data_IF_827942372357
#
_entry.id   IF_827942372357
#
_cell.length_a   1.000
_cell.length_b   1.000
_cell.length_c   1.000
_cell.angle_alpha   90.00
_cell.angle_beta   90.00
_cell.angle_gamma   90.00
#
_symmetry.space_group_name_H-M   'P 1'
#
loop_
_entity.id
_entity.type
_entity.pdbx_description
1 polymer ?
#
# COMPACT_ATOMS: atom_id res chain seq x y z
N UNK A 1 -22.04 -9.43 16.94
CA UNK A 1 -22.44 -10.16 15.72
C UNK A 1 -22.95 -9.17 14.73
N UNK A 2 -22.43 -8.55 13.55
CA UNK A 2 -23.44 -7.47 13.39
C UNK A 2 -22.16 -7.09 12.32
N UNK A 3 -21.71 -8.09 11.08
CA UNK A 3 -20.34 -7.18 9.96
C UNK A 3 -21.24 -8.04 8.84
N UNK A 4 -22.53 -8.67 8.61
CA UNK A 4 -22.93 -9.31 7.56
C UNK A 4 -24.55 -8.07 6.83
N UNK A 5 -23.85 -7.14 6.37
CA UNK A 5 -24.52 -6.37 5.33
C UNK A 5 -23.53 -6.00 4.20
N UNK A 6 -23.25 -6.33 3.42
CA UNK A 6 -23.02 -6.50 2.25
C UNK A 6 -23.55 -4.73 1.61
N UNK A 7 -23.43 -4.09 2.13
CA UNK A 7 -23.90 -2.57 1.95
C UNK A 7 -23.54 -2.53 0.40
N UNK A 8 -24.37 -2.46 -0.73
CA UNK A 8 -24.14 -2.03 -2.28
C UNK A 8 -23.78 -0.48 -1.79
N UNK A 9 -22.76 -0.35 -1.48
CA UNK A 9 -22.16 1.12 -1.91
C UNK A 9 -22.80 2.28 -2.87
N UNK A 10 -23.27 3.14 -2.60
CA UNK A 10 -24.05 3.73 -3.83
C UNK A 10 -23.38 4.76 -3.80
N UNK A 11 -22.23 5.45 -4.72
CA UNK A 11 -21.40 6.51 -5.23
C UNK A 11 -22.10 7.78 -5.21
N UNK A 12 -23.56 7.56 -5.78
CA UNK A 12 -24.25 8.47 -6.07
C UNK A 12 -24.94 9.13 -4.49
N UNK A 13 -25.39 8.40 -3.64
CA UNK A 13 -25.70 8.58 -2.09
C UNK A 13 -24.39 9.15 -1.81
N UNK A 14 -22.79 8.67 -1.87
CA UNK A 14 -21.84 9.30 -1.32
C UNK A 14 -21.76 10.75 -1.98
N UNK A 15 -21.62 10.99 -3.27
CA UNK A 15 -21.37 11.98 -3.81
C UNK A 15 -22.30 13.15 -3.16
N UNK A 16 -23.99 12.91 -2.67
CA UNK A 16 -24.51 13.74 -2.32
C UNK A 16 -24.61 14.04 -0.74
N UNK A 17 -24.23 13.20 -0.07
CA UNK A 17 -24.31 12.96 1.35
C UNK A 17 -22.73 14.14 1.38
N UNK A 18 -21.98 13.89 0.84
CA UNK A 18 -20.15 14.58 0.69
C UNK A 18 -20.17 15.89 0.02
N UNK A 19 -21.20 16.43 -0.76
CA UNK A 19 -21.47 17.46 -1.66
C UNK A 19 -20.43 18.68 -1.06
N UNK A 20 -21.13 19.31 -0.47
CA UNK A 20 -20.15 20.57 0.28
C UNK A 20 -18.58 20.35 0.25
N UNK A 21 -18.01 18.77 0.61
CA UNK A 21 -16.85 18.72 1.01
C UNK A 21 -16.07 18.25 -0.03
N UNK A 22 -16.51 17.73 -1.54
CA UNK A 22 -16.16 17.59 -2.46
C UNK A 22 -16.06 18.84 -3.16
N UNK A 23 -17.50 20.04 -3.14
CA UNK A 23 -17.16 20.96 -3.69
C UNK A 23 -15.95 21.78 -3.13
N UNK A 24 -15.41 22.05 -1.97
CA UNK A 24 -14.41 22.35 -1.37
C UNK A 24 -13.11 22.01 -1.80
N UNK A 25 -13.06 20.55 -1.63
CA UNK A 25 -11.55 20.00 -2.60
C UNK A 25 -11.54 19.48 -3.84
N UNK A 26 -12.51 20.03 -4.37
CA UNK A 26 -12.73 20.54 -6.11
C UNK A 26 -11.96 21.72 -6.36
N UNK A 27 -12.66 22.59 -5.50
CA UNK A 27 -11.79 23.87 -5.67
C UNK A 27 -10.23 23.90 -5.20
N UNK A 28 -9.90 23.26 -3.94
CA UNK A 28 -8.61 22.93 -3.48
C UNK A 28 -7.67 22.37 -4.93
N UNK A 29 -8.10 21.34 -6.06
CA UNK A 29 -7.32 21.04 -6.92
C UNK A 29 -7.56 22.18 -8.18
N UNK A 30 -8.38 22.90 -8.19
CA UNK A 30 -8.36 23.71 -9.40
C UNK A 30 -7.76 24.81 -8.81
N UNK A 31 -7.10 25.19 -7.61
CA UNK A 31 -6.59 26.37 -6.91
C UNK A 31 -5.01 25.77 -7.12
N UNK A 32 -4.88 24.10 -7.26
CA UNK A 32 -3.08 23.47 -6.86
C UNK A 32 -3.14 22.99 -8.06
N UNK A 33 -3.43 22.09 -8.49
CA UNK A 33 -2.87 21.08 -9.17
C UNK A 33 -3.51 21.51 -10.82
N UNK A 34 -4.61 22.06 -10.98
CA UNK A 34 -4.57 22.83 -12.19
C UNK A 34 -4.15 24.02 -12.53
N UNK A 35 -4.55 24.32 -12.02
CA UNK A 35 -3.79 26.29 -11.52
C UNK A 35 -2.31 26.20 -11.79
N UNK A 36 -1.37 25.31 -11.29
CA UNK A 36 0.23 25.03 -11.43
C UNK A 36 0.18 24.02 -12.81
N UNK A 37 -0.70 23.23 -13.28
CA UNK A 37 -0.41 22.72 -14.60
C UNK A 37 -0.61 23.42 -15.63
N UNK A 38 -1.11 24.78 -15.80
CA UNK A 38 -1.62 25.67 -16.72
C UNK A 38 -0.68 26.67 -16.51
N UNK A 39 -0.25 27.22 -15.04
CA UNK A 39 1.14 27.97 -15.29
C UNK A 39 2.72 27.43 -15.89
N UNK A 40 2.41 26.21 -15.36
CA UNK A 40 3.72 25.36 -16.02
C UNK A 40 3.66 25.18 -17.43
N UNK A 41 2.67 24.81 -18.18
CA UNK A 41 2.54 24.97 -19.08
C UNK A 41 3.46 26.29 -20.17
N UNK A 42 2.80 27.45 -19.49
CA UNK A 42 3.50 29.05 -19.80
C UNK A 42 4.80 28.71 -19.45
N UNK A 43 5.24 28.58 -18.30
CA UNK A 43 6.61 28.53 -17.97
C UNK A 43 7.18 27.93 -19.14
N UNK A 44 7.33 26.32 -19.48
CA UNK A 44 7.37 25.66 -20.09
C UNK A 44 7.76 26.58 -22.03
N UNK A 45 6.95 27.03 -22.24
CA UNK A 45 7.24 27.49 -23.54
C UNK A 45 7.79 28.94 -23.11
N UNK A 46 8.00 29.70 -22.12
CA UNK A 46 9.08 30.52 -21.78
C UNK A 46 10.05 30.57 -22.25
N UNK A 47 10.35 29.72 -21.15
CA UNK A 47 11.55 28.72 -21.01
C UNK A 47 11.93 27.98 -22.25
N UNK A 48 11.50 27.39 -23.05
CA UNK A 48 12.19 27.29 -24.66
C UNK A 48 12.24 28.70 -25.63
N UNK A 49 11.38 29.61 -24.99
CA UNK A 49 11.95 30.77 -26.01
C UNK A 49 13.16 31.97 -25.91
N UNK A 50 13.24 31.37 -24.40
CA UNK A 50 14.65 32.51 -23.98
C UNK A 50 15.45 30.89 -23.57
N UNK A 51 15.55 29.64 -24.11
CA UNK A 51 16.50 29.12 -24.14
C UNK A 51 16.92 28.96 -26.01
N UNK A 52 15.97 28.90 -26.65
CA UNK A 52 16.22 29.45 -28.37
C UNK A 52 17.07 30.43 -28.51
N UNK A 53 16.09 31.99 -28.01
CA UNK A 53 16.71 33.33 -28.07
C UNK A 53 18.19 33.17 -27.83
N UNK A 54 18.62 32.46 -26.31
CA UNK A 54 20.41 32.96 -26.39
C UNK A 54 21.12 31.41 -26.78
N UNK A 55 20.36 30.50 -27.55
CA UNK A 55 21.54 29.83 -28.02
C UNK A 55 21.70 30.87 -29.82
N UNK A 56 20.64 31.30 -30.51
CA UNK A 56 21.03 31.85 -31.61
C UNK A 56 21.95 33.31 -31.31
N UNK A 57 21.62 33.74 -30.26
CA UNK A 57 22.65 34.99 -29.92
C UNK A 57 24.33 34.28 -29.67
N UNK A 58 24.23 33.56 -28.94
CA UNK A 58 25.73 32.77 -28.62
C UNK A 58 26.11 32.52 -29.97
N UNK A 59 25.49 31.55 -30.66
CA UNK A 59 25.72 31.28 -32.12
C UNK A 59 26.10 32.18 -32.98
N UNK A 60 25.85 33.66 -32.81
CA UNK A 60 25.92 34.45 -34.15
C UNK A 60 27.03 34.64 -33.54
N UNK A 61 27.68 35.19 -32.10
CA UNK A 61 28.37 36.20 -31.53
C UNK A 61 30.05 35.61 -30.94
N UNK A 62 29.77 34.29 -31.00
CA UNK A 62 31.12 33.77 -30.73
C UNK A 62 31.62 32.70 -31.60
N UNK A 63 31.58 32.75 -32.97
CA UNK A 63 32.29 31.11 -33.69
C UNK A 63 33.56 31.14 -33.50
N UNK A 64 34.08 30.15 -33.55
CA UNK A 64 33.18 28.48 -33.22
C UNK A 64 32.47 28.41 -32.30
N UNK A 65 32.89 28.56 -30.67
CA UNK A 65 32.71 27.91 -29.80
C UNK A 65 30.83 28.22 -29.54
N UNK A 66 30.42 28.99 -29.79
CA UNK A 66 29.49 29.99 -29.07
C UNK A 66 28.25 28.92 -29.78
N UNK A 67 27.82 27.78 -30.75
CA UNK A 67 27.03 27.20 -31.15
C UNK A 67 27.45 25.86 -30.16
N UNK A 68 28.21 25.56 -29.88
CA UNK A 68 28.17 24.42 -28.57
C UNK A 68 27.92 24.92 -27.38
N UNK A 69 28.34 25.91 -26.69
CA UNK A 69 27.93 26.54 -25.72
C UNK A 69 26.62 27.28 -25.49
N UNK A 70 26.29 27.81 -26.78
CA UNK A 70 24.79 28.06 -26.19
C UNK A 70 23.53 26.79 -26.26
N UNK A 71 23.83 25.77 -26.86
CA UNK A 71 23.40 24.06 -26.73
C UNK A 71 23.52 23.68 -25.37
N UNK A 72 24.35 23.90 -24.59
CA UNK A 72 24.63 23.28 -23.20
C UNK A 72 23.93 24.13 -22.63
N UNK A 73 23.91 25.45 -22.71
CA UNK A 73 22.98 26.68 -21.43
C UNK A 73 21.72 26.10 -21.74
N UNK A 74 21.13 26.14 -22.68
CA UNK A 74 19.81 25.57 -23.23
C UNK A 74 19.47 24.24 -22.64
N UNK A 75 20.13 23.06 -22.78
CA UNK A 75 20.16 22.09 -22.05
C UNK A 75 20.00 22.21 -20.50
N UNK A 76 21.16 22.74 -19.66
CA UNK A 76 20.84 22.92 -18.44
C UNK A 76 19.80 23.69 -17.61
N UNK A 77 19.90 25.12 -18.64
CA UNK A 77 18.23 25.67 -18.33
C UNK A 77 16.94 25.09 -18.14
N UNK A 78 16.46 24.38 -19.16
CA UNK A 78 15.87 23.42 -19.24
C UNK A 78 15.62 22.40 -18.29
N UNK A 79 16.91 21.86 -18.11
CA UNK A 79 16.66 20.49 -17.47
C UNK A 79 16.24 21.28 -15.71
N UNK A 80 16.93 22.26 -15.41
CA UNK A 80 16.95 22.88 -13.84
C UNK A 80 15.28 23.25 -14.07
N UNK A 81 14.85 24.56 -14.66
CA UNK A 81 13.38 24.82 -14.90
C UNK A 81 12.30 23.22 -14.73
N UNK A 82 12.71 22.19 -15.35
CA UNK A 82 11.48 21.18 -15.74
C UNK A 82 11.67 20.79 -14.36
N UNK A 83 12.65 20.47 -13.11
CA UNK A 83 13.12 19.89 -11.92
C UNK A 83 12.80 20.64 -10.70
N UNK A 84 12.24 22.26 -11.23
CA UNK A 84 11.53 22.90 -10.26
C UNK A 84 10.29 22.94 -10.37
N UNK A 85 9.90 22.62 -11.34
CA UNK A 85 8.25 22.55 -11.74
C UNK A 85 7.77 21.46 -11.53
N UNK A 86 8.54 20.08 -11.36
CA UNK A 86 7.84 18.70 -10.72
C UNK A 86 8.05 18.74 -9.37
N UNK A 87 9.22 19.72 -8.37
CA UNK A 87 8.45 19.80 -6.75
C UNK A 87 7.73 20.29 -6.78
N UNK A 88 7.01 21.37 -7.00
CA UNK A 88 6.07 22.11 -6.79
C UNK A 88 4.38 22.05 -7.27
N UNK A 89 4.59 21.21 -8.56
CA UNK A 89 3.42 20.31 -8.99
C UNK A 89 3.32 18.92 -8.06
N UNK A 90 4.44 18.30 -7.38
CA UNK A 90 4.69 17.70 -6.74
C UNK A 90 3.77 17.36 -4.99
N UNK A 91 4.25 18.73 -4.53
CA UNK A 91 3.34 19.08 -3.30
C UNK A 91 1.89 19.79 -3.14
N UNK A 92 1.75 20.19 -4.33
CA UNK A 92 0.33 20.57 -4.67
C UNK A 92 -0.85 18.83 -4.72
N UNK A 93 -0.10 18.06 -5.43
CA UNK A 93 -0.91 16.52 -5.61
C UNK A 93 -0.64 15.86 -4.55
N UNK A 94 0.34 15.91 -3.55
CA UNK A 94 0.17 15.67 -1.96
C UNK A 94 -0.86 16.23 -1.27
N UNK A 95 -1.11 17.30 -1.09
CA UNK A 95 -1.88 18.16 -0.72
C UNK A 95 -3.30 17.74 -0.95
N UNK A 96 -3.72 18.02 -2.22
CA UNK A 96 -4.92 17.52 -2.27
C UNK A 96 -5.40 15.80 -2.12
N UNK A 97 -4.39 14.73 -2.28
CA UNK A 97 -4.81 13.74 -2.37
C UNK A 97 -4.79 13.61 -0.64
N UNK A 98 -4.31 14.37 0.22
CA UNK A 98 -4.28 14.33 1.97
C UNK A 98 -5.98 14.48 2.56
N UNK A 99 -6.46 15.78 1.83
CA UNK A 99 -7.64 16.73 1.73
C UNK A 99 -9.26 15.52 1.22
N UNK A 100 -8.51 14.80 0.08
CA UNK A 100 -9.58 14.19 -0.46
C UNK A 100 -9.34 12.64 0.32
N UNK A 101 -8.59 12.16 1.04
CA UNK A 101 -9.24 11.11 1.51
C UNK A 101 -9.28 11.50 2.69
N UNK A 102 -8.68 11.74 3.46
CA UNK A 102 -9.75 12.80 4.92
C UNK A 102 -11.16 12.43 4.94
N UNK A 103 -11.66 13.37 3.84
CA UNK A 103 -13.09 13.85 3.54
C UNK A 103 -13.39 12.14 3.55
N UNK A 104 -13.10 11.61 2.45
CA UNK A 104 -13.93 10.41 1.85
C UNK A 104 -13.38 9.04 3.04
N UNK A 105 -12.41 8.88 3.43
CA UNK A 105 -12.36 7.73 4.06
C UNK A 105 -12.84 8.14 5.40
N UNK A 106 -13.01 9.45 6.22
CA UNK A 106 -13.70 9.74 7.70
C UNK A 106 -15.15 9.42 7.14
N UNK A 107 -15.85 9.73 6.15
CA UNK A 107 -17.35 9.94 6.11
C UNK A 107 -17.53 8.22 5.89
N UNK A 108 -16.48 7.04 5.01
CA UNK A 108 -16.96 6.10 4.80
C UNK A 108 -16.88 5.20 5.88
N UNK A 109 -15.65 5.60 6.86
CA UNK A 109 -15.64 4.84 8.48
C UNK A 109 -16.79 5.21 8.78
N UNK A 110 -17.57 6.17 9.02
CA UNK A 110 -18.68 6.74 9.72
C UNK A 110 -20.11 6.02 9.56
N UNK A 111 -20.25 5.38 8.43
CA UNK A 111 -20.91 4.43 7.99
C UNK A 111 -20.67 2.83 8.25
N UNK A 112 -19.24 2.68 8.97
CA UNK A 112 -18.99 1.19 8.75
C UNK A 112 -19.62 0.85 10.44
N UNK A 113 -20.34 1.31 11.34
CA UNK A 113 -20.45 1.29 13.00
C UNK A 113 -19.79 0.47 13.64
N UNK A 114 -18.81 0.64 13.39
CA UNK A 114 -17.51 0.07 14.22
C UNK A 114 -16.54 1.38 15.10
N UNK A 115 -16.48 0.97 15.90
CA UNK A 115 -15.53 1.84 17.09
C UNK A 115 -13.91 1.94 16.13
N UNK A 116 -13.28 2.70 15.53
CA UNK A 116 -12.71 2.87 14.48
C UNK A 116 -12.53 4.38 14.65
N UNK A 117 -10.87 4.46 14.23
CA UNK A 117 -10.48 5.88 13.75
C UNK A 117 -9.89 5.82 13.08
N UNK A 118 -9.95 6.78 11.46
CA UNK A 118 -9.05 6.90 10.71
C UNK A 118 -8.18 8.06 10.53
N UNK A 119 -6.75 7.77 10.24
CA UNK A 119 -6.38 8.70 10.55
C UNK A 119 -4.73 8.67 9.17
N UNK A 120 -5.44 9.01 7.96
CA UNK A 120 -5.00 9.12 6.72
C UNK A 120 -3.36 9.81 6.81
N UNK A 121 -3.09 10.75 7.80
CA UNK A 121 -1.38 10.75 8.00
C UNK A 121 -0.32 10.08 8.99
N UNK A 122 -1.05 9.20 9.31
CA UNK A 122 -0.10 8.20 10.57
C UNK A 122 -0.40 6.61 9.71
N UNK A 123 0.98 5.63 10.31
CA UNK A 123 0.68 4.82 9.49
C UNK A 123 1.65 3.67 10.84
N UNK A 124 1.93 2.28 10.94
CA UNK A 124 3.06 1.78 11.31
C UNK A 124 4.22 2.09 11.18
N UNK A 125 4.86 2.22 12.65
CA UNK A 125 6.16 1.89 12.39
C UNK A 125 7.07 1.43 12.06
N UNK A 126 7.93 1.11 11.19
CA UNK A 126 8.77 0.19 10.53
C UNK A 126 9.06 -0.95 11.54
N UNK A 127 9.55 -0.14 12.76
CA UNK A 127 9.95 -1.66 13.86
C UNK A 127 8.84 -2.49 14.09
N UNK A 128 7.56 -1.67 14.22
CA UNK A 128 6.44 -2.89 14.21
C UNK A 128 6.11 -3.93 13.09
N UNK A 129 6.62 -3.17 11.97
CA UNK A 129 5.98 -4.07 10.58
C UNK A 129 7.55 -4.95 10.63
N UNK A 130 8.70 -4.85 11.20
CA UNK A 130 9.69 -5.56 11.09
C UNK A 130 9.45 -6.69 12.38
N UNK A 131 8.59 -6.65 13.99
CA UNK A 131 8.68 -7.52 14.17
C UNK A 131 7.77 -8.59 14.22
N UNK A 132 6.87 -8.53 12.90
CA UNK A 132 6.45 -9.19 12.48
C UNK A 132 7.02 -10.59 12.09
N UNK A 133 8.11 -10.33 11.79
CA UNK A 133 9.68 -11.20 11.11
C UNK A 133 9.04 -11.92 9.63
N UNK A 134 7.73 -10.92 8.99
CA UNK A 134 7.94 -11.60 7.59
C UNK A 134 9.56 -11.07 6.57
N UNK A 135 9.91 -9.74 7.09
CA UNK A 135 11.25 -8.71 6.70
C UNK A 135 12.19 -8.64 7.16
N UNK A 136 13.23 -8.32 7.16
CA UNK A 136 14.35 -8.18 7.41
C UNK A 136 15.13 -6.93 7.49
N UNK A 137 15.70 -6.20 8.13
CA UNK A 137 16.02 -4.39 7.55
C UNK A 137 16.85 -4.37 6.31
N UNK A 138 17.71 -5.63 5.89
CA UNK A 138 18.32 -5.75 5.28
C UNK A 138 17.54 -5.76 3.57
N UNK A 139 16.57 -6.34 3.73
CA UNK A 139 15.56 -6.56 2.24
C UNK A 139 14.79 -4.93 1.86
N UNK A 140 14.97 -4.32 2.34
CA UNK A 140 14.36 -3.09 1.74
C UNK A 140 15.50 -2.09 2.43
N UNK A 141 15.26 -0.68 1.62
CA UNK A 141 16.18 0.19 1.68
C UNK A 141 15.05 1.59 2.42
N UNK A 142 13.98 1.53 1.68
CA UNK A 142 12.58 2.72 1.95
C UNK A 142 11.81 1.91 2.79
N UNK A 143 11.31 2.82 3.63
CA UNK A 143 9.76 2.32 4.28
C UNK A 143 9.25 2.97 3.94
N UNK A 144 7.77 3.25 3.94
CA UNK A 144 6.35 3.83 4.36
C UNK A 144 5.43 3.61 4.95
N UNK A 145 4.57 4.22 5.68
CA UNK A 145 3.46 3.94 6.01
C UNK A 145 2.19 4.76 5.98
N UNK A 146 1.28 4.75 5.74
CA UNK A 146 0.07 5.65 5.53
C UNK A 146 -1.22 5.26 6.04
N UNK A 147 -2.52 5.65 6.13
CA UNK A 147 -3.89 5.21 6.07
C UNK A 147 -3.92 4.55 7.52
N UNK A 148 -3.99 4.54 8.12
CA UNK A 148 -4.09 3.92 9.31
C UNK A 148 -5.65 4.09 9.93
N UNK A 149 -5.96 2.65 10.05
CA UNK A 149 -7.18 2.19 11.21
C UNK A 149 -6.70 1.78 12.04
N UNK A 150 -7.65 2.65 13.09
CA UNK A 150 -7.35 1.86 14.77
C UNK A 150 -8.56 1.74 15.56
N UNK A 151 -9.04 0.70 16.66
CA UNK A 151 -9.65 1.13 17.38
C UNK A 151 -10.28 -0.53 17.94
N UNK A 152 -11.36 -1.40 17.94
CA UNK A 152 -12.03 -2.10 18.45
C UNK A 152 -12.90 -2.78 17.82
N UNK A 153 -12.54 -3.90 17.69
CA UNK A 153 -13.76 -4.91 17.04
C UNK A 153 -13.94 -6.12 17.89
N UNK A 154 -14.90 -6.49 18.37
CA UNK A 154 -15.84 -7.47 18.76
C UNK A 154 -14.81 -7.10 19.86
N UNK A 155 -14.45 -6.50 20.71
CA UNK A 155 -13.86 -6.17 22.05
C UNK A 155 -12.25 -6.65 21.81
N UNK A 156 -11.85 -6.65 20.86
CA UNK A 156 -10.25 -7.11 20.46
C UNK A 156 -9.70 -5.16 19.63
N UNK A 157 -8.67 -4.57 20.20
CA UNK A 157 -8.23 -4.03 19.65
C UNK A 157 -7.44 -4.36 18.45
N UNK A 158 -7.79 -3.58 17.43
CA UNK A 158 -6.94 -3.71 16.42
C UNK A 158 -6.46 -2.27 15.33
N UNK A 159 -5.03 -2.31 14.74
CA UNK A 159 -4.93 -1.25 14.03
C UNK A 159 -4.22 -2.34 13.06
N UNK A 160 -4.61 -0.80 11.24
CA UNK A 160 -4.29 -1.54 10.18
C UNK A 160 -3.63 -0.06 9.37
N UNK A 161 -2.83 -0.37 8.35
CA UNK A 161 -2.17 0.49 7.81
C UNK A 161 -1.68 -0.38 6.74
N UNK A 162 -1.75 0.91 5.69
CA UNK A 162 -0.95 0.89 4.46
C UNK A 162 0.67 1.18 4.36
N UNK A 163 1.08 0.06 4.11
CA UNK A 163 2.76 0.03 3.88
C UNK A 163 3.27 -0.56 2.89
N UNK A 164 4.68 0.30 2.52
CA UNK A 164 5.41 0.30 1.29
C UNK A 164 6.78 0.27 1.60
N UNK A 165 7.14 -0.81 1.88
CA UNK A 165 8.50 -0.92 1.71
C UNK A 165 9.29 -1.21 -0.13
N UNK A 166 10.35 -0.63 -0.04
CA UNK A 166 11.35 -0.95 -1.30
C UNK A 166 12.31 -1.01 -1.45
N UNK A 167 13.03 -1.38 -1.94
CA UNK A 167 14.11 -1.83 -2.40
C UNK A 167 15.02 -0.93 -3.42
N UNK A 168 15.95 0.07 -3.14
CA UNK A 168 16.56 1.15 -4.27
C UNK A 168 17.77 0.73 -4.14
N UNK A 169 18.38 0.20 -5.47
CA UNK A 169 19.60 0.33 -6.28
C UNK A 169 20.04 1.14 -6.59
N UNK A 170 21.09 1.49 -7.42
CA UNK A 170 21.46 2.67 -8.43
C UNK A 170 20.70 2.77 -9.71
N UNK A 171 20.48 1.80 -10.31
CA UNK A 171 20.14 1.29 -11.49
C UNK A 171 18.15 0.79 -11.84
N UNK A 172 17.72 0.62 -10.44
CA UNK A 172 16.68 0.26 -10.05
C UNK A 172 16.22 0.27 -8.59
N UNK A 173 14.21 0.34 -8.31
CA UNK A 173 13.52 -0.19 -7.71
C UNK A 173 12.66 -1.49 -7.41
N UNK A 174 12.80 -2.08 -6.32
CA UNK A 174 11.91 -3.39 -6.42
C UNK A 174 10.68 -3.07 -5.34
N UNK A 175 10.19 -3.24 -5.39
CA UNK A 175 8.92 -2.81 -4.85
C UNK A 175 8.58 -4.20 -3.64
N UNK A 176 9.02 -4.20 -2.49
CA UNK A 176 9.43 -5.76 -1.27
C UNK A 176 8.19 -5.91 -0.97
N UNK A 177 7.20 -4.69 -0.70
CA UNK A 177 6.30 -4.77 0.51
C UNK A 177 5.34 -3.92 -0.78
N UNK A 178 4.25 -4.08 -1.15
CA UNK A 178 2.84 -2.95 -0.98
C UNK A 178 2.03 -3.55 -0.47
N UNK A 179 0.82 -2.80 0.55
CA UNK A 179 -0.17 -3.21 0.81
C UNK A 179 -0.59 -3.21 2.54
N UNK A 180 -1.64 -3.79 3.12
CA UNK A 180 -1.91 -3.81 3.95
C UNK A 180 -1.02 -4.57 5.24
N UNK A 181 -1.02 -3.74 6.24
CA UNK A 181 -0.18 -4.73 7.31
C UNK A 181 -1.60 -4.14 8.60
N UNK A 182 -1.88 -5.41 9.27
CA UNK A 182 -2.78 -5.22 10.23
C UNK A 182 -2.23 -5.89 11.43
N UNK A 183 -2.40 -5.58 12.51
CA UNK A 183 -2.52 -6.23 13.82
C UNK A 183 -3.53 -5.90 14.92
N UNK A 184 -3.70 -7.16 15.65
CA UNK A 184 -5.06 -7.07 16.10
C UNK A 184 -4.48 -8.11 17.68
N UNK A 185 -4.86 -7.56 19.00
CA UNK A 185 -4.56 -8.63 20.20
C UNK A 185 -5.07 -9.71 20.12
N UNK A 186 -3.83 -10.71 20.41
CA UNK A 186 -4.37 -12.12 20.31
C UNK A 186 -3.79 -12.87 21.88
N UNK A 187 -4.92 -12.41 22.77
CA UNK A 187 -5.10 -13.15 24.54
C UNK A 187 -4.77 -14.62 24.40
N UNK A 188 -4.77 -14.96 23.64
CA UNK A 188 -4.20 -16.63 23.79
C UNK A 188 -2.63 -16.87 24.16
N UNK A 189 -2.03 -17.19 25.07
CA UNK A 189 -0.65 -17.77 25.57
C UNK A 189 -0.24 -18.44 24.36
N UNK A 190 0.93 -17.79 23.68
CA UNK A 190 2.07 -18.76 23.02
C UNK A 190 3.11 -18.46 23.29
N UNK A 191 4.10 -19.69 23.45
CA UNK A 191 5.70 -19.42 24.27
C UNK A 191 6.34 -18.98 23.07
N UNK A 192 6.10 -19.35 21.77
CA UNK A 192 7.53 -18.76 20.75
C UNK A 192 6.59 -18.52 19.86
N UNK A 193 7.14 -17.32 18.75
CA UNK A 193 6.45 -16.64 17.87
C UNK A 193 5.90 -17.71 16.56
N UNK A 194 5.04 -17.93 15.79
CA UNK A 194 4.56 -18.45 14.66
C UNK A 194 4.64 -17.40 13.38
N UNK A 195 4.92 -17.87 12.39
CA UNK A 195 4.79 -17.27 11.18
C UNK A 195 4.57 -18.04 10.33
N UNK A 196 3.86 -17.52 9.63
CA UNK A 196 2.91 -18.69 8.46
C UNK A 196 3.19 -18.26 6.99
N UNK A 197 3.45 -18.40 5.74
CA UNK A 197 3.98 -17.55 4.94
C UNK A 197 3.35 -18.56 3.28
N UNK A 198 3.23 -17.64 2.81
CA UNK A 198 2.65 -18.69 1.18
C UNK A 198 3.77 -19.31 1.05
N UNK A 199 3.17 -20.56 0.55
CA UNK A 199 4.23 -21.50 -0.37
C UNK A 199 4.35 -21.36 -1.71
N UNK A 200 5.49 -20.96 -1.67
CA UNK A 200 5.93 -20.71 -3.11
C UNK A 200 5.61 -21.48 -3.64
N UNK A 201 4.42 -21.85 -5.09
CA UNK A 201 4.90 -22.51 -5.75
C UNK A 201 5.73 -22.61 -6.92
N UNK A 202 6.57 -23.91 -7.59
CA UNK A 202 7.28 -23.99 -8.46
C UNK A 202 5.82 -23.02 -9.77
N UNK A 203 6.87 -22.06 -10.44
CA UNK A 203 6.26 -21.42 -11.01
C UNK A 203 5.67 -22.42 -12.36
N UNK A 204 4.63 -23.01 -12.59
CA UNK A 204 3.73 -22.76 -13.55
C UNK A 204 3.83 -21.41 -13.80
N UNK A 205 4.08 -20.92 -14.73
CA UNK A 205 4.58 -21.23 -16.66
C UNK A 205 5.24 -20.10 -16.96
N UNK A 206 6.72 -20.62 -17.21
CA UNK A 206 7.62 -19.56 -17.47
C UNK A 206 7.91 -19.80 -18.71
N UNK A 207 7.98 -20.42 -20.06
CA UNK A 207 7.75 -20.40 -21.28
C UNK A 207 8.81 -19.21 -21.96
N UNK A 208 8.11 -18.10 -21.09
CA UNK A 208 8.73 -16.70 -21.78
C UNK A 208 9.35 -15.76 -21.05
N UNK A 209 9.52 -16.53 -19.97
CA UNK A 209 10.68 -15.46 -18.91
C UNK A 209 11.87 -15.53 -18.77
N UNK A 210 12.33 -16.68 -19.30
CA UNK A 210 13.72 -17.25 -19.50
C UNK A 210 14.70 -16.54 -20.28
N UNK A 211 14.31 -15.65 -20.78
CA UNK A 211 15.38 -14.61 -21.45
C UNK A 211 15.63 -13.03 -20.43
N UNK A 212 15.00 -13.52 -18.79
CA UNK A 212 14.97 -11.87 -18.23
C UNK A 212 16.14 -12.89 -17.43
N UNK A 213 16.98 -11.96 -17.03
CA UNK A 213 17.52 -12.39 -15.81
C UNK A 213 17.14 -11.70 -14.60
N UNK A 214 15.79 -12.79 -14.08
CA UNK A 214 15.31 -12.43 -12.98
C UNK A 214 16.24 -13.33 -11.85
N UNK A 215 16.90 -12.43 -11.16
CA UNK A 215 17.41 -13.45 -10.32
C UNK A 215 16.89 -13.93 -9.08
N UNK A 216 16.95 -15.24 -9.05
CA UNK A 216 15.95 -16.00 -7.92
C UNK A 216 15.85 -15.35 -6.67
N UNK A 217 14.51 -15.02 -6.37
CA UNK A 217 14.07 -14.74 -5.16
C UNK A 217 14.13 -15.96 -4.26
N UNK A 218 15.09 -15.31 -3.23
CA UNK A 218 15.51 -16.56 -2.62
C UNK A 218 13.98 -16.90 -1.21
N UNK A 219 13.47 -17.81 -0.66
CA UNK A 219 12.30 -17.22 0.27
C UNK A 219 12.71 -16.08 1.66
N UNK A 220 12.00 -15.37 1.83
CA UNK A 220 12.14 -13.76 2.39
C UNK A 220 12.53 -14.23 4.02
N UNK A 221 12.55 -15.46 4.37
CA UNK A 221 12.95 -15.71 5.66
C UNK A 221 14.09 -15.77 6.28
N UNK A 222 15.57 -14.61 6.05
CA UNK A 222 16.41 -14.86 6.65
C UNK A 222 16.91 -14.59 8.21
N UNK A 223 15.52 -14.54 9.31
CA UNK A 223 15.51 -14.74 10.63
C UNK A 223 15.64 -16.26 10.71
N UNK A 224 16.63 -16.46 11.91
CA UNK A 224 16.23 -18.26 12.25
C UNK A 224 15.28 -18.44 12.94
N UNK A 225 14.44 -18.88 12.09
CA UNK A 225 12.95 -19.51 12.55
C UNK A 225 13.17 -20.84 12.50
N UNK A 226 13.49 -22.02 13.52
CA UNK A 226 12.98 -23.24 13.43
C UNK A 226 13.08 -24.03 12.33
N UNK A 227 13.62 -25.00 12.23
CA UNK A 227 13.32 -26.48 11.07
C UNK A 227 11.56 -25.87 10.82
N UNK A 228 11.13 -25.94 9.55
CA UNK A 228 9.69 -25.63 8.73
C UNK A 228 9.38 -27.46 9.06
N UNK A 229 8.52 -27.58 10.01
CA UNK A 229 7.80 -28.38 10.44
C UNK A 229 6.31 -28.36 9.38
N UNK A 230 6.56 -30.06 8.55
CA UNK A 230 5.29 -30.08 7.72
C UNK A 230 4.50 -31.42 8.73
N UNK A 231 3.44 -30.85 9.40
CA UNK A 231 2.95 -31.82 9.93
C UNK A 231 2.36 -33.07 8.54
N UNK A 232 1.89 -34.32 9.45
CA UNK A 232 1.89 -35.78 8.80
C UNK A 232 1.02 -35.48 8.01
N UNK A 233 -0.16 -34.78 7.58
CA UNK A 233 -1.23 -35.04 6.77
C UNK A 233 -1.28 -33.66 5.56
N UNK A 234 -1.27 -34.21 4.52
CA UNK A 234 -1.53 -33.81 2.95
C UNK A 234 -2.87 -32.05 2.66
N UNK A 235 -2.88 -31.97 3.97
CA UNK A 235 -3.74 -30.80 4.27
C UNK A 235 -3.40 -29.52 3.06
N UNK A 236 -5.08 -28.99 2.48
CA UNK A 236 -5.20 -28.03 1.44
C UNK A 236 -4.37 -26.82 2.10
N UNK A 237 -4.54 -27.07 3.59
CA UNK A 237 -3.39 -25.68 4.02
C UNK A 237 -1.80 -25.79 3.62
N UNK A 238 -1.55 -27.07 3.95
CA UNK A 238 0.05 -27.08 3.68
C UNK A 238 0.56 -26.94 2.02
N UNK A 239 -0.60 -27.30 1.22
CA UNK A 239 -0.12 -26.92 0.15
C UNK A 239 -0.32 -25.59 -0.07
N UNK A 240 -0.72 -24.44 0.42
CA UNK A 240 -1.01 -23.07 0.11
C UNK A 240 0.30 -22.33 1.21
N UNK A 241 0.67 -22.96 2.25
CA UNK A 241 1.19 -22.02 3.55
C UNK A 241 2.35 -23.27 3.95
N UNK A 242 3.26 -22.22 4.54
CA UNK A 242 4.53 -22.98 4.99
C UNK A 242 4.76 -22.47 6.50
N UNK A 243 4.97 -23.04 7.46
CA UNK A 243 4.89 -22.66 8.75
C UNK A 243 6.56 -22.94 9.55
N UNK A 244 6.42 -21.31 10.26
CA UNK A 244 7.64 -21.58 10.87
C UNK A 244 7.35 -21.04 12.46
N UNK A 245 8.08 -21.90 13.05
CA UNK A 245 7.54 -22.19 14.62
C UNK A 245 8.46 -23.00 15.75
N UNK A 246 9.05 -22.24 16.68
CA UNK A 246 10.27 -22.73 17.52
C UNK A 246 9.99 -24.23 17.82
N UNK A 247 8.50 -23.90 18.50
CA UNK A 247 7.91 -25.72 19.52
C UNK A 247 6.52 -25.86 18.08
N UNK A 248 6.75 -27.18 18.66
CA UNK A 248 5.38 -27.76 18.22
C UNK A 248 4.10 -28.06 18.68
N UNK A 249 4.28 -27.78 20.22
CA UNK A 249 2.61 -27.90 20.78
C UNK A 249 2.43 -26.26 20.57
N UNK A 250 3.24 -25.30 20.74
CA UNK A 250 2.34 -23.79 20.20
C UNK A 250 1.74 -23.81 18.91
N UNK A 251 2.09 -24.74 17.98
CA UNK A 251 1.28 -24.90 16.37
C UNK A 251 0.46 -25.49 16.68
N UNK A 252 -0.06 -26.68 17.72
CA UNK A 252 -1.16 -27.14 17.67
C UNK A 252 -1.93 -26.44 18.21
N UNK A 253 -2.07 -25.42 19.70
CA UNK A 253 -2.49 -25.08 19.98
C UNK A 253 -3.29 -23.42 19.48
N UNK A 254 -2.24 -23.34 18.22
CA UNK A 254 -2.24 -22.16 17.53
C UNK A 254 -3.18 -22.16 16.22
N UNK A 255 -2.64 -23.67 15.81
CA UNK A 255 -2.82 -24.01 13.97
C UNK A 255 -4.31 -25.02 14.08
N UNK A 256 -5.63 -24.69 14.95
CA UNK A 256 -6.67 -25.12 14.80
C UNK A 256 -7.06 -25.39 14.00
N UNK A 257 -7.74 -26.81 13.45
CA UNK A 257 -8.35 -26.66 12.02
C UNK A 257 -8.99 -25.96 11.70
N UNK A 258 -10.26 -24.87 12.54
CA UNK A 258 -10.81 -24.07 12.45
C UNK A 258 -9.94 -22.67 11.90
N UNK A 259 -8.60 -22.56 12.80
CA UNK A 259 -8.12 -21.41 12.52
C UNK A 259 -7.20 -21.65 11.00
N UNK A 260 -6.58 -22.84 10.68
CA UNK A 260 -6.74 -23.14 9.21
C UNK A 260 -7.38 -22.83 8.12
N UNK A 261 -8.79 -23.37 8.13
CA UNK A 261 -9.87 -23.25 7.51
C UNK A 261 -9.77 -21.48 7.50
N UNK A 262 -10.08 -20.82 8.44
CA UNK A 262 -10.56 -19.52 8.22
C UNK A 262 -8.79 -18.58 7.52
N UNK A 263 -7.87 -19.12 7.91
CA UNK A 263 -6.60 -18.52 6.86
C UNK A 263 -6.76 -18.48 5.28
N UNK A 264 -7.02 -19.87 4.90
CA UNK A 264 -7.66 -20.71 3.80
C UNK A 264 -8.89 -19.92 3.03
N UNK A 265 -9.67 -19.30 3.51
CA UNK A 265 -10.72 -18.75 3.37
C UNK A 265 -10.06 -17.30 2.98
N UNK A 266 -9.41 -16.60 4.03
CA UNK A 266 -9.00 -15.58 3.59
C UNK A 266 -8.17 -15.29 2.42
N UNK A 267 -7.10 -16.05 2.42
CA UNK A 267 -5.93 -16.29 1.18
C UNK A 267 -7.35 -16.23 0.02
N UNK A 268 -8.24 -16.69 -0.11
CA UNK A 268 -8.99 -16.91 -1.12
C UNK A 268 -9.68 -15.22 -1.30
N UNK A 269 -10.02 -14.90 -0.74
CA UNK A 269 -10.42 -13.69 -0.70
C UNK A 269 -9.74 -12.43 -0.96
N UNK A 270 -8.40 -13.05 -0.33
CA UNK A 270 -7.46 -11.26 -0.20
C UNK A 270 -6.29 -11.86 -1.46
N UNK A 271 -6.08 -13.08 -1.62
CA UNK A 271 -4.58 -13.01 -2.76
C UNK A 271 -3.84 -14.50 -1.91
N UNK A 272 -3.24 -14.67 -3.08
CA UNK A 272 -1.69 -15.92 -2.76
C UNK A 272 -0.68 -15.31 -1.52
N UNK A 273 -0.85 -13.83 -1.70
CA UNK A 273 0.55 -13.28 -0.67
C UNK A 273 0.21 -13.23 0.48
N UNK A 274 -0.94 -13.37 1.19
CA UNK A 274 -1.13 -13.33 2.60
C UNK A 274 0.02 -13.91 3.72
N UNK A 275 0.76 -13.46 4.57
CA UNK A 275 1.41 -14.00 5.70
C UNK A 275 0.94 -13.42 6.99
N UNK A 276 0.68 -14.36 7.69
CA UNK A 276 0.40 -14.08 8.99
C UNK A 276 1.29 -14.38 10.61
N UNK A 277 1.62 -13.79 11.48
CA UNK A 277 2.40 -13.79 12.34
C UNK A 277 1.70 -13.72 13.82
N UNK A 278 2.12 -14.67 14.41
CA UNK A 278 1.63 -14.76 15.95
C UNK A 278 2.66 -14.07 16.70
N UNK A 279 2.67 -13.33 17.60
CA UNK A 279 4.12 -13.02 17.95
C UNK A 279 3.49 -11.89 19.04
N UNK A 280 3.87 -11.69 20.48
CA UNK A 280 3.73 -10.44 21.26
C UNK A 280 2.34 -10.58 22.07
N UNK A 281 1.60 -11.55 21.56
CA UNK A 281 0.21 -11.77 22.17
C UNK A 281 -0.62 -11.00 21.31
N UNK A 282 0.02 -11.06 20.22
CA UNK A 282 -0.96 -10.21 18.59
C UNK A 282 -0.97 -10.95 17.56
N UNK A 283 -1.86 -11.40 16.65
CA UNK A 283 -2.17 -11.17 15.47
C UNK A 283 -1.70 -10.07 14.51
N UNK A 284 -0.80 -11.05 13.84
CA UNK A 284 -0.03 -9.57 12.64
C UNK A 284 -0.54 -10.32 11.17
N UNK A 285 -1.04 -9.47 10.44
CA UNK A 285 -1.11 -9.97 8.94
C UNK A 285 -0.77 -9.01 7.83
N UNK A 286 0.10 -9.61 6.93
CA UNK A 286 0.48 -8.52 5.80
C UNK A 286 -0.48 -9.29 4.29
N UNK A 287 -0.83 -8.37 3.77
CA UNK A 287 -2.15 -8.48 2.55
C UNK A 287 -1.21 -8.11 1.76
N UNK A 288 -0.28 -8.04 0.48
CA UNK A 288 0.52 -7.45 -0.69
C UNK A 288 -0.75 -6.98 -1.54
N UNK A 289 -0.70 -6.24 -2.12
CA UNK A 289 -1.67 -5.24 -3.13
C UNK A 289 -1.72 -6.70 -4.56
N UNK A 290 -2.73 -6.63 -4.99
CA UNK A 290 -2.91 -7.68 -6.34
C UNK A 290 -2.29 -7.06 -7.24
N UNK A 291 -2.13 -5.32 -7.62
CA UNK A 291 -1.92 -5.13 -8.36
C UNK A 291 -0.31 -4.00 -7.69
N UNK A 292 0.59 -4.14 -8.69
CA UNK A 292 1.68 -3.52 -8.19
C UNK A 292 1.80 -2.38 -8.44
N UNK A 293 2.41 -1.21 -7.63
CA UNK A 293 2.25 0.12 -7.78
C UNK A 293 1.17 0.23 -7.44
N UNK A 294 -0.33 0.04 -7.10
CA UNK A 294 -1.43 0.81 -7.14
C UNK A 294 -1.76 1.19 -5.41
N UNK A 295 -1.41 2.60 -4.93
CA UNK A 295 -2.05 2.80 -3.88
C UNK A 295 -3.65 2.63 -4.05
N UNK A 296 -4.64 2.36 -3.11
CA UNK A 296 -6.07 2.11 -2.99
C UNK A 296 -6.68 3.43 -2.47
N UNK A 297 -6.39 4.44 -2.15
CA UNK A 297 -6.92 5.11 -1.34
C UNK A 297 -6.41 6.74 -2.04
N UNK A 298 -5.31 6.47 -2.58
CA UNK A 298 -5.25 7.60 -3.52
C UNK A 298 -6.07 8.38 -4.55
N UNK A 299 -6.61 9.58 -4.55
CA UNK A 299 -7.36 10.05 -5.93
C UNK A 299 -6.70 10.46 -6.94
N UNK A 300 -7.11 10.08 -8.30
CA UNK A 300 -6.69 10.77 -9.70
C UNK A 300 -6.69 12.63 -9.07
N UNK A 301 -5.51 12.70 -9.53
CA UNK A 301 -5.51 14.11 -9.32
C UNK A 301 -6.52 14.78 -10.94
N UNK A 302 -6.24 14.40 -12.00
CA UNK A 302 -6.58 14.51 -13.22
C UNK A 302 -8.07 14.58 -13.58
N UNK A 303 -8.73 13.85 -12.62
CA UNK A 303 -10.53 13.55 -12.67
C UNK A 303 -10.93 14.81 -11.48
N UNK A 304 -12.39 15.25 -11.47
CA UNK A 304 -12.84 16.10 -10.70
C UNK A 304 -13.10 15.07 -9.24
N UNK A 305 -12.87 15.64 -8.27
CA UNK A 305 -13.65 15.17 -6.80
C UNK A 305 -14.44 14.67 -6.85
N UNK A 306 -15.84 15.12 -7.37
CA UNK A 306 -16.89 14.12 -7.56
C UNK A 306 -17.36 13.18 -8.12
N UNK A 307 -16.12 12.86 -9.02
CA UNK A 307 -16.00 11.66 -10.09
C UNK A 307 -16.57 10.82 -9.92
N UNK A 308 -17.72 9.47 -10.11
CA UNK A 308 -18.34 8.87 -9.35
C UNK A 308 -17.40 7.59 -9.88
N UNK A 309 -16.57 7.29 -11.13
CA UNK A 309 -16.04 6.00 -10.93
C UNK A 309 -14.80 6.09 -9.75
N UNK A 310 -14.16 7.47 -9.56
CA UNK A 310 -13.04 7.64 -8.42
C UNK A 310 -13.64 6.90 -7.33
N UNK A 311 -15.04 7.86 -6.79
CA UNK A 311 -15.61 7.53 -5.89
C UNK A 311 -15.92 5.85 -5.25
N UNK A 312 -16.52 5.21 -6.51
CA UNK A 312 -16.86 3.87 -6.22
C UNK A 312 -15.58 2.95 -6.20
N UNK A 313 -14.44 3.26 -6.72
CA UNK A 313 -13.44 2.46 -6.57
C UNK A 313 -12.34 2.78 -5.37
N UNK A 314 -12.43 3.95 -4.57
CA UNK A 314 -12.24 4.24 -3.56
C UNK A 314 -13.22 3.89 -2.57
N UNK A 315 -14.39 3.72 -2.55
CA UNK A 315 -15.13 3.33 -1.27
C UNK A 315 -14.84 1.82 -1.48
N UNK A 316 -15.33 1.12 -2.74
CA UNK A 316 -15.54 -0.42 -2.93
C UNK A 316 -14.11 -0.82 -2.50
N UNK A 317 -12.55 -0.06 -2.70
CA UNK A 317 -11.50 -0.56 -2.16
C UNK A 317 -11.49 -0.33 -0.44
N UNK A 318 -11.90 0.75 0.26
CA UNK A 318 -11.90 0.65 1.35
C UNK A 318 -12.80 -0.16 2.08
N UNK A 319 -14.01 -0.14 1.83
CA UNK A 319 -14.97 -0.96 2.89
C UNK A 319 -15.14 -2.62 1.96
N UNK A 320 -14.32 -3.23 1.19
CA UNK A 320 -13.73 -4.12 1.34
C UNK A 320 -12.44 -4.60 2.02
N UNK A 321 -11.86 -3.90 2.01
CA UNK A 321 -10.39 -3.84 2.87
C UNK A 321 -10.62 -3.89 4.11
N UNK A 322 -11.68 -3.39 4.70
CA UNK A 322 -11.98 -2.97 6.31
C UNK A 322 -12.32 -4.30 6.52
N UNK A 323 -13.84 -4.39 6.17
CA UNK A 323 -14.41 -5.15 6.41
C UNK A 323 -13.78 -6.65 6.57
N UNK A 324 -13.01 -7.49 5.58
CA UNK A 324 -12.76 -8.69 5.56
C UNK A 324 -11.58 -8.86 6.10
N UNK A 325 -10.46 -7.73 7.05
CA UNK A 325 -9.92 -7.48 7.57
C UNK A 325 -10.54 -7.70 9.18
N UNK A 326 -11.42 -7.23 9.45
CA UNK A 326 -11.97 -7.06 10.41
C UNK A 326 -13.06 -8.33 10.80
N UNK A 327 -13.69 -8.93 9.44
CA UNK A 327 -14.38 -10.39 9.56
C UNK A 327 -12.99 -11.47 10.17
N UNK A 328 -11.89 -11.39 9.69
CA UNK A 328 -10.95 -12.55 9.97
C UNK A 328 -10.58 -12.42 11.46
N UNK A 329 -10.28 -11.14 11.93
CA UNK A 329 -9.77 -10.93 13.03
C UNK A 329 -11.07 -11.59 14.03
N UNK A 330 -12.04 -10.92 13.71
CA UNK A 330 -13.40 -11.58 14.30
C UNK A 330 -13.73 -13.03 14.45
N UNK A 331 -13.55 -13.48 13.43
CA UNK A 331 -13.45 -14.86 13.38
C UNK A 331 -12.64 -15.98 13.66
N UNK A 332 -11.08 -15.06 13.89
CA UNK A 332 -9.83 -15.74 14.71
C UNK A 332 -9.99 -15.45 16.67
N UNK A 333 -10.51 -14.79 16.54
CA UNK A 333 -11.26 -14.17 18.01
C UNK A 333 -12.44 -15.05 18.41
N UNK A 334 -13.18 -15.43 17.71
CA UNK A 334 -14.79 -16.22 17.69
C UNK A 334 -14.40 -17.34 18.56
N UNK A 335 -13.26 -18.02 18.35
CA UNK A 335 -12.97 -19.50 19.46
C UNK A 335 -12.94 -19.18 20.70
N UNK A 336 -13.09 -17.93 21.06
CA UNK A 336 -13.26 -17.38 22.42
C UNK A 336 -14.48 -18.08 23.67
N UNK A 337 -14.65 -19.56 23.29
CA UNK A 337 -16.39 -20.12 23.94
C UNK A 337 -17.04 -20.86 22.69
N UNK A 338 -16.73 -22.02 22.78
CA UNK A 338 -17.30 -23.06 23.02
C UNK A 338 -16.96 -24.57 23.25
#
# INVERSE_FOLDING_TARGET
>A
MAVHKNRHFNEFVLREELKEELKRIEALRRETVISLRKRNWIVRGLLLVVAVSLFLVLWSTLPPVGAPMGLTFAVLGLSLGELYLIKETGGAKLRYAQEYKKAVGMHLLSKLELDLEYRPDFGVTEETFLSAGFYSRNDYTTYWSEDCLQGQVGGTQVQMAEVQAKRETKDSFTEVFCGWFMMADFPQPFQAPVVVEPRSGRPLLSGLWSLLPLRKQRPLSSQKFGESMEEEDDSEFEKRFVVHAADPEDLAALLTPAVKQRMLAFRVSRGSGVRFAFRNNQLMIAIPNRVKGKDWFDPSPSKPASDLLQLNAIAGSFLKQTSECFEIVAKLNLDKGT
#
